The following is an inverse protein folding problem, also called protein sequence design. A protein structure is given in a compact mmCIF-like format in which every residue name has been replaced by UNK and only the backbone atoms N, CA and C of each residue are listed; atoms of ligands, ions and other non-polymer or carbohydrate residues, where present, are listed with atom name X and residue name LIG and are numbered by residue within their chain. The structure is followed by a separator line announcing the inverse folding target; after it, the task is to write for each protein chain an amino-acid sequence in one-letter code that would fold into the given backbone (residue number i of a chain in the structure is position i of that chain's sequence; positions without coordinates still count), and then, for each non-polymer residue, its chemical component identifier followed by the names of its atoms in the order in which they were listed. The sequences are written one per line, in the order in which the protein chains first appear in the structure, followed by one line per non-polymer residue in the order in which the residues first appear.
data_IF_233809463644
#
_entry.id   IF_233809463644
#
_cell.length_a   1.000
_cell.length_b   1.000
_cell.length_c   1.000
_cell.angle_alpha   90.00
_cell.angle_beta   90.00
_cell.angle_gamma   90.00
#
_symmetry.space_group_name_H-M   'P 1'
#
loop_
_entity.id
_entity.type
_entity.pdbx_description
1 polymer ?
#
# COMPACT_ATOMS: atom_id res chain seq x y z
N UNK A 1 -6.23 -61.29 2.72
CA UNK A 1 -7.57 -60.69 1.96
C UNK A 1 -8.00 -60.00 0.75
N UNK A 2 -7.26 -59.59 -0.24
CA UNK A 2 -7.67 -59.22 -1.49
C UNK A 2 -9.19 -58.97 -1.82
N UNK A 3 -9.89 -57.48 -2.11
CA UNK A 3 -11.19 -57.65 -2.56
C UNK A 3 -11.50 -56.27 -2.99
N UNK A 4 -10.74 -56.66 -4.87
CA UNK A 4 -10.85 -55.80 -6.04
C UNK A 4 -12.59 -55.63 -6.40
N UNK A 5 -12.81 -54.63 -6.48
CA UNK A 5 -13.88 -54.47 -7.31
C UNK A 5 -13.45 -53.99 -8.58
N UNK A 6 -14.26 -54.11 -9.76
CA UNK A 6 -13.61 -53.73 -11.46
C UNK A 6 -14.19 -52.27 -11.72
N UNK A 7 -13.90 -51.41 -12.61
CA UNK A 7 -14.53 -50.60 -13.11
C UNK A 7 -14.38 -50.83 -14.71
N UNK A 8 -15.69 -50.63 -15.49
CA UNK A 8 -15.71 -51.17 -16.46
C UNK A 8 -16.40 -50.13 -17.00
N UNK A 9 -15.90 -49.47 -18.29
CA UNK A 9 -16.51 -48.67 -19.37
C UNK A 9 -17.50 -47.73 -19.07
N UNK A 10 -16.81 -46.78 -19.14
CA UNK A 10 -17.60 -45.33 -20.72
C UNK A 10 -19.12 -45.22 -20.65
N UNK A 11 -19.69 -44.29 -19.94
CA UNK A 11 -20.67 -43.47 -20.41
C UNK A 11 -21.01 -41.66 -19.83
N UNK A 12 -20.91 -41.09 -20.37
CA UNK A 12 -21.18 -39.62 -20.21
C UNK A 12 -22.21 -39.42 -19.32
N UNK A 13 -21.95 -38.89 -17.85
CA UNK A 13 -22.89 -38.43 -16.84
C UNK A 13 -22.55 -36.49 -16.85
N UNK A 14 -22.99 -35.89 -17.94
CA UNK A 14 -23.25 -34.56 -17.53
C UNK A 14 -23.61 -33.69 -15.71
N UNK A 15 -22.86 -33.50 -14.76
CA UNK A 15 -23.43 -33.47 -13.96
C UNK A 15 -24.78 -32.18 -13.84
N UNK A 16 -26.35 -32.47 -13.37
CA UNK A 16 -27.33 -31.26 -13.39
C UNK A 16 -27.08 -30.11 -12.62
N UNK A 17 -26.71 -29.32 -13.28
CA UNK A 17 -26.45 -27.90 -12.23
C UNK A 17 -27.94 -27.62 -11.26
N UNK A 18 -27.97 -27.31 -10.46
CA UNK A 18 -29.60 -27.00 -9.95
C UNK A 18 -30.20 -25.34 -10.59
N UNK A 19 -31.54 -25.90 -11.32
CA UNK A 19 -31.69 -24.63 -11.95
C UNK A 19 -33.07 -23.72 -10.77
N UNK A 20 -32.39 -22.78 -10.58
CA UNK A 20 -33.17 -22.13 -9.77
C UNK A 20 -33.69 -20.40 -10.45
N UNK A 21 -34.29 -20.75 -12.04
CA UNK A 21 -34.98 -19.68 -12.46
C UNK A 21 -36.73 -20.05 -12.27
N UNK A 22 -37.26 -19.19 -11.81
CA UNK A 22 -39.10 -19.53 -11.88
C UNK A 22 -39.70 -19.35 -13.49
N UNK A 23 -40.03 -20.43 -13.80
CA UNK A 23 -40.62 -20.76 -14.95
C UNK A 23 -41.77 -19.23 -15.66
N UNK A 24 -41.79 -18.52 -14.64
CA UNK A 24 -43.08 -17.21 -15.70
C UNK A 24 -42.63 -16.18 -15.47
N UNK A 25 -42.75 -15.50 -16.69
CA UNK A 25 -42.98 -14.01 -16.59
C UNK A 25 -43.48 -13.52 -15.61
N UNK A 26 -43.90 -12.51 -15.13
CA UNK A 26 -44.43 -11.82 -14.36
C UNK A 26 -45.22 -11.04 -15.22
N UNK A 27 -47.13 -10.52 -15.44
CA UNK A 27 -47.24 -9.63 -15.56
C UNK A 27 -47.39 -8.67 -15.62
N UNK A 28 -46.29 -7.62 -15.96
CA UNK A 28 -46.04 -6.26 -16.11
C UNK A 28 -47.34 -5.71 -16.93
N UNK A 29 -48.74 -5.40 -16.32
CA UNK A 29 -49.59 -4.71 -17.08
C UNK A 29 -50.48 -4.05 -16.04
N UNK A 30 -50.21 -3.70 -15.17
CA UNK A 30 -51.73 -2.74 -14.44
C UNK A 30 -50.70 -1.74 -13.41
N UNK A 31 -51.01 -0.79 -14.08
CA UNK A 31 -51.23 0.49 -12.87
C UNK A 31 -49.75 0.82 -11.95
N UNK A 32 -49.11 1.22 -12.53
CA UNK A 32 -48.48 2.23 -11.61
C UNK A 32 -48.33 3.49 -11.95
N UNK A 33 -48.92 4.39 -11.44
CA UNK A 33 -49.21 5.88 -11.16
C UNK A 33 -47.60 6.78 -11.63
N UNK A 34 -48.19 7.22 -12.96
CA UNK A 34 -47.19 8.59 -12.83
C UNK A 34 -46.73 9.60 -11.80
N UNK A 35 -44.94 9.67 -11.10
CA UNK A 35 -45.18 10.63 -10.21
C UNK A 35 -45.23 11.96 -11.17
N UNK A 36 -46.92 13.15 -10.54
CA UNK A 36 -46.79 14.31 -10.78
C UNK A 36 -45.74 15.22 -10.66
N UNK A 37 -44.69 15.27 -10.98
CA UNK A 37 -43.50 16.54 -10.76
C UNK A 37 -43.97 17.38 -12.41
N UNK A 38 -44.47 19.04 -12.60
CA UNK A 38 -44.40 19.43 -13.40
C UNK A 38 -42.74 19.67 -14.08
N UNK A 39 -42.75 19.77 -15.55
CA UNK A 39 -41.59 19.84 -16.40
C UNK A 39 -40.84 21.13 -16.31
N UNK A 40 -39.58 21.47 -15.42
CA UNK A 40 -39.06 22.70 -15.62
C UNK A 40 -39.21 22.97 -16.94
N UNK A 41 -39.69 24.62 -17.25
CA UNK A 41 -39.40 25.44 -18.76
C UNK A 41 -37.87 26.27 -18.61
N UNK A 42 -37.03 25.32 -19.47
CA UNK A 42 -35.82 25.85 -19.76
C UNK A 42 -36.42 26.96 -20.74
N UNK A 43 -36.09 28.23 -19.50
CA UNK A 43 -35.87 29.53 -20.19
C UNK A 43 -34.68 29.58 -20.91
N UNK A 44 -34.86 30.63 -22.45
CA UNK A 44 -33.69 30.67 -23.33
C UNK A 44 -33.02 31.60 -22.77
N UNK A 45 -31.60 31.46 -22.14
CA UNK A 45 -30.51 32.41 -22.02
C UNK A 45 -29.79 32.38 -23.24
N UNK A 46 -29.64 33.68 -23.44
CA UNK A 46 -28.77 34.29 -25.13
C UNK A 46 -27.55 34.06 -24.90
N UNK A 47 -26.98 33.62 -26.37
CA UNK A 47 -25.65 32.97 -25.81
C UNK A 47 -24.46 34.34 -25.93
N UNK A 48 -23.90 34.41 -24.48
CA UNK A 48 -22.27 35.16 -25.10
C UNK A 48 -21.22 34.09 -24.54
N UNK A 49 -20.47 33.64 -25.28
CA UNK A 49 -19.48 33.04 -25.27
C UNK A 49 -18.16 33.68 -24.85
N UNK A 50 -17.24 32.99 -24.19
CA UNK A 50 -15.76 33.50 -23.92
C UNK A 50 -15.49 33.17 -22.42
N UNK A 51 -15.16 31.69 -22.16
CA UNK A 51 -13.86 32.00 -21.39
C UNK A 51 -14.52 31.40 -19.60
N UNK A 52 -14.92 29.99 -19.64
CA UNK A 52 -15.14 29.72 -17.95
C UNK A 52 -14.61 28.09 -17.71
N UNK A 53 -13.33 27.34 -18.24
CA UNK A 53 -12.60 26.53 -18.04
C UNK A 53 -11.83 26.53 -16.69
N UNK A 54 -11.63 27.59 -15.66
CA UNK A 54 -11.30 27.75 -14.51
C UNK A 54 -11.95 27.79 -13.20
N UNK A 55 -13.39 28.19 -13.09
CA UNK A 55 -14.35 28.49 -12.90
C UNK A 55 -15.20 27.01 -12.22
N UNK A 56 -14.51 26.01 -13.09
CA UNK A 56 -15.65 24.42 -12.75
C UNK A 56 -15.12 23.76 -11.50
N UNK A 57 -13.56 23.70 -12.00
CA UNK A 57 -12.90 23.21 -10.65
C UNK A 57 -12.73 24.04 -9.49
N UNK A 58 -12.82 25.55 -9.60
CA UNK A 58 -13.03 26.08 -7.93
C UNK A 58 -14.83 26.16 -7.66
N UNK A 59 -15.73 26.20 -8.69
CA UNK A 59 -16.59 25.81 -8.12
C UNK A 59 -16.74 23.88 -7.18
N UNK A 60 -16.24 23.00 -8.07
CA UNK A 60 -16.56 21.71 -7.84
C UNK A 60 -15.55 21.76 -6.36
N UNK A 61 -14.64 22.03 -6.07
CA UNK A 61 -13.80 22.15 -4.99
C UNK A 61 -14.23 22.77 -3.61
N UNK A 62 -14.68 23.62 -4.02
CA UNK A 62 -15.66 24.72 -3.23
C UNK A 62 -17.03 24.17 -3.04
N UNK A 63 -17.82 22.96 -3.72
CA UNK A 63 -18.75 22.68 -3.12
C UNK A 63 -18.19 21.23 -2.28
N UNK A 64 -17.18 20.57 -3.16
CA UNK A 64 -16.64 19.30 -2.26
C UNK A 64 -16.29 20.49 -0.39
N UNK A 65 -15.53 21.10 -0.38
CA UNK A 65 -15.19 21.69 0.66
C UNK A 65 -16.79 22.01 1.73
N UNK A 66 -17.87 22.85 0.77
CA UNK A 66 -18.90 23.04 1.68
C UNK A 66 -19.90 21.78 1.55
N UNK A 67 -19.51 20.68 1.20
CA UNK A 67 -19.88 19.09 1.09
C UNK A 67 -19.74 18.37 2.57
N UNK A 68 -18.02 18.56 2.65
CA UNK A 68 -17.11 18.22 3.76
C UNK A 68 -17.73 18.73 4.89
N UNK A 69 -17.83 20.23 4.89
CA UNK A 69 -18.20 21.35 5.75
C UNK A 69 -19.33 20.95 6.60
N UNK A 70 -20.24 20.82 6.20
CA UNK A 70 -21.69 20.46 6.16
C UNK A 70 -21.97 18.99 6.62
N UNK A 71 -20.55 18.15 6.20
CA UNK A 71 -20.81 16.49 7.09
C UNK A 71 -19.89 16.74 8.33
N UNK A 72 -19.01 17.56 8.23
CA UNK A 72 -18.25 17.84 9.41
C UNK A 72 -19.42 18.12 10.72
N UNK A 73 -19.94 19.36 9.91
CA UNK A 73 -20.93 19.65 10.85
C UNK A 73 -22.17 18.56 11.49
N UNK A 74 -22.28 17.92 10.65
CA UNK A 74 -23.14 16.70 11.34
C UNK A 74 -22.69 15.33 11.39
N UNK A 75 -21.02 15.18 11.53
CA UNK A 75 -20.15 14.37 12.62
C UNK A 75 -21.18 14.54 13.73
N UNK A 76 -21.74 13.60 14.47
CA UNK A 76 -22.42 13.21 16.02
C UNK A 76 -23.63 13.46 16.13
N UNK A 77 -23.95 14.66 15.19
CA UNK A 77 -25.50 15.42 15.42
C UNK A 77 -26.16 14.69 14.87
N UNK A 78 -27.95 14.45 15.75
CA UNK A 78 -28.87 13.90 14.55
C UNK A 78 -29.66 15.20 13.27
N UNK A 79 -29.56 14.61 11.99
CA UNK A 79 -29.85 15.75 11.63
C UNK A 79 -31.15 16.40 11.23
N UNK A 80 -31.38 16.96 12.51
CA UNK A 80 -32.85 17.33 13.26
C UNK A 80 -33.87 16.32 12.60
N UNK A 81 -33.66 16.26 11.68
CA UNK A 81 -34.71 15.35 11.06
C UNK A 81 -35.38 13.78 11.76
N UNK A 82 -34.38 12.97 12.01
CA UNK A 82 -34.17 12.06 13.36
C UNK A 82 -34.57 12.72 14.52
N UNK A 83 -34.79 13.91 15.08
CA UNK A 83 -35.38 14.43 16.50
C UNK A 83 -36.91 14.73 16.28
N UNK A 84 -36.99 15.09 14.74
CA UNK A 84 -38.51 15.53 14.91
C UNK A 84 -39.29 14.42 14.50
N UNK A 85 -38.93 13.27 14.12
CA UNK A 85 -39.86 11.74 13.85
C UNK A 85 -40.68 11.37 15.13
N UNK A 86 -41.70 10.95 14.62
CA UNK A 86 -42.84 10.36 16.36
C UNK A 86 -42.38 9.49 17.01
N UNK A 87 -42.66 9.48 17.89
CA UNK A 87 -41.87 8.72 19.28
C UNK A 87 -41.83 6.98 19.09
N UNK A 88 -43.26 6.60 17.80
CA UNK A 88 -42.88 5.43 17.46
C UNK A 88 -42.31 5.52 16.35
N UNK A 89 -41.98 6.16 15.62
CA UNK A 89 -40.90 5.85 14.74
C UNK A 89 -39.52 5.81 15.18
N UNK A 90 -38.94 6.33 16.21
CA UNK A 90 -37.70 6.76 16.37
C UNK A 90 -37.34 5.24 17.53
N UNK A 91 -38.25 4.84 18.58
CA UNK A 91 -38.88 3.25 18.69
C UNK A 91 -38.54 2.33 17.45
N UNK A 92 -39.02 2.34 16.44
CA UNK A 92 -38.53 1.23 15.41
C UNK A 92 -36.75 1.75 15.04
N UNK A 93 -36.70 2.83 15.13
CA UNK A 93 -35.36 3.08 14.60
C UNK A 93 -34.82 1.85 15.87
N UNK A 94 -34.82 2.67 16.98
CA UNK A 94 -33.83 1.99 17.97
C UNK A 94 -33.98 0.59 17.82
N UNK A 95 -35.10 -0.13 17.43
CA UNK A 95 -35.38 -2.25 17.17
C UNK A 95 -34.52 -2.18 15.99
N UNK A 96 -34.54 -1.11 14.80
CA UNK A 96 -33.33 -1.35 14.19
C UNK A 96 -31.60 -1.33 14.40
N UNK A 97 -31.69 -0.52 15.21
CA UNK A 97 -30.17 -0.50 15.72
C UNK A 97 -29.52 -1.74 16.55
N UNK A 98 -31.16 -2.43 17.42
CA UNK A 98 -30.79 -3.77 18.12
C UNK A 98 -30.48 -5.10 16.67
N UNK A 99 -31.37 -4.87 15.92
CA UNK A 99 -31.10 -5.97 14.55
C UNK A 99 -29.33 -5.23 14.11
N UNK A 100 -28.93 -4.43 13.73
CA UNK A 100 -27.66 -4.05 13.47
C UNK A 100 -26.30 -4.92 14.38
N UNK A 101 -26.95 -4.95 15.65
CA UNK A 101 -26.19 -5.58 17.27
C UNK A 101 -26.19 -6.77 16.24
N UNK A 102 -27.38 -7.79 16.17
CA UNK A 102 -26.98 -8.76 16.08
C UNK A 102 -26.49 -9.18 14.59
N UNK A 103 -26.31 -8.09 13.25
CA UNK A 103 -25.30 -8.02 12.13
C UNK A 103 -24.12 -8.15 12.41
N UNK A 104 -23.70 -7.33 13.32
CA UNK A 104 -22.40 -6.85 13.83
C UNK A 104 -21.76 -8.63 14.48
N UNK A 105 -22.80 -9.18 15.44
CA UNK A 105 -22.85 -10.68 15.83
C UNK A 105 -21.90 -11.69 15.23
N UNK A 106 -22.64 -11.55 13.87
CA UNK A 106 -22.65 -12.67 12.79
C UNK A 106 -21.51 -12.18 12.42
N UNK A 107 -21.10 -10.98 11.82
CA UNK A 107 -19.86 -10.54 10.93
C UNK A 107 -18.58 -10.72 12.18
N UNK A 108 -18.76 -10.76 12.93
CA UNK A 108 -17.96 -11.18 14.14
C UNK A 108 -17.08 -12.55 14.16
N UNK A 109 -18.47 -13.08 14.27
CA UNK A 109 -18.05 -14.74 13.84
C UNK A 109 -17.49 -15.39 12.68
N UNK A 110 -17.89 -14.49 11.74
CA UNK A 110 -17.64 -14.98 10.22
C UNK A 110 -16.13 -14.54 9.98
N UNK A 111 -15.23 -13.35 10.51
CA UNK A 111 -14.41 -13.01 10.52
C UNK A 111 -13.15 -13.84 11.74
N UNK A 112 -13.88 -14.21 12.62
CA UNK A 112 -12.83 -15.32 13.39
C UNK A 112 -13.16 -16.59 12.55
N UNK A 113 -14.00 -17.21 11.76
CA UNK A 113 -13.79 -18.38 11.41
C UNK A 113 -13.32 -18.22 9.92
N UNK A 114 -12.97 -17.03 9.18
CA UNK A 114 -11.60 -16.34 8.53
C UNK A 114 -10.51 -16.72 8.88
N UNK A 115 -9.88 -15.75 9.91
CA UNK A 115 -8.59 -16.38 11.07
C UNK A 115 -8.43 -17.42 11.16
N UNK A 116 -9.59 -18.75 11.77
CA UNK A 116 -9.13 -19.56 11.15
C UNK A 116 -8.93 -20.56 9.91
N UNK A 117 -9.45 -20.31 9.62
CA UNK A 117 -9.40 -20.69 7.96
C UNK A 117 -7.66 -20.32 7.48
N UNK A 118 -6.96 -19.03 7.48
CA UNK A 118 -6.05 -18.39 7.19
C UNK A 118 -5.10 -19.15 8.39
N UNK A 119 -5.07 -19.42 9.06
CA UNK A 119 -4.07 -20.67 10.34
C UNK A 119 -4.22 -21.69 9.57
N UNK A 120 -5.16 -22.81 9.27
CA UNK A 120 -4.68 -23.53 8.58
C UNK A 120 -4.27 -23.95 7.42
N UNK A 121 -4.48 -22.97 6.70
CA UNK A 121 -4.17 -22.68 5.66
C UNK A 121 -2.24 -22.51 5.67
N UNK A 122 -2.14 -21.29 6.41
CA UNK A 122 -0.73 -21.28 6.42
C UNK A 122 -0.12 -22.30 7.12
N UNK A 123 -0.78 -23.28 7.72
CA UNK A 123 -0.01 -24.56 8.35
C UNK A 123 0.28 -25.17 6.99
N UNK A 124 -0.26 -25.45 6.01
CA UNK A 124 -0.20 -26.58 5.06
C UNK A 124 0.76 -25.75 4.23
N UNK A 125 1.02 -24.43 3.52
CA UNK A 125 2.02 -23.59 3.48
C UNK A 125 3.54 -23.61 3.92
N UNK A 126 3.67 -23.76 5.84
CA UNK A 126 4.69 -23.51 6.12
C UNK A 126 5.74 -24.88 5.70
N UNK A 127 5.56 -25.73 5.07
CA UNK A 127 6.58 -26.69 4.43
C UNK A 127 7.18 -26.58 3.04
N UNK A 128 6.28 -25.89 2.66
CA UNK A 128 6.65 -24.86 1.03
C UNK A 128 7.44 -23.74 1.48
N UNK A 129 7.17 -23.05 2.43
CA UNK A 129 8.35 -21.56 2.85
C UNK A 129 9.35 -22.48 3.41
N UNK A 130 9.69 -23.32 4.03
CA UNK A 130 10.83 -23.81 4.87
C UNK A 130 11.49 -24.52 3.84
N UNK A 131 10.79 -25.41 2.94
CA UNK A 131 11.60 -25.76 1.47
C UNK A 131 12.33 -24.61 1.02
N UNK A 132 11.34 -23.41 0.55
CA UNK A 132 11.75 -22.16 0.12
C UNK A 132 13.44 -21.37 1.11
N UNK A 133 13.15 -21.37 2.12
CA UNK A 133 14.21 -21.18 2.71
C UNK A 133 15.20 -21.97 2.56
N UNK A 134 15.42 -23.63 2.58
CA UNK A 134 16.26 -24.06 2.19
C UNK A 134 17.26 -24.00 0.92
N UNK A 135 16.38 -23.95 -0.11
CA UNK A 135 17.10 -23.62 -1.37
C UNK A 135 18.11 -21.77 -1.14
N UNK A 136 17.09 -21.43 -0.71
CA UNK A 136 17.40 -19.69 -0.56
C UNK A 136 19.05 -19.94 0.41
N UNK A 137 18.85 -20.48 1.01
CA UNK A 137 20.05 -20.75 1.88
C UNK A 137 21.09 -21.68 1.52
N UNK A 138 20.92 -22.45 0.30
CA UNK A 138 22.24 -23.23 -0.20
C UNK A 138 21.69 -24.52 0.86
N UNK A 139 21.09 -24.55 1.70
CA UNK A 139 21.03 -25.67 2.88
C UNK A 139 20.92 -26.77 2.16
N UNK A 140 19.82 -26.97 0.96
CA UNK A 140 19.51 -28.00 0.31
C UNK A 140 19.35 -27.62 -0.90
N UNK A 141 19.90 -28.53 -1.94
CA UNK A 141 19.47 -28.52 -3.20
C UNK A 141 18.67 -28.68 -3.98
N UNK A 142 18.23 -27.56 -4.98
CA UNK A 142 16.98 -28.01 -5.82
C UNK A 142 16.96 -29.28 -6.82
N UNK A 143 15.54 -29.69 -6.43
CA UNK A 143 15.12 -31.12 -7.17
C UNK A 143 15.17 -31.17 -8.63
N UNK A 144 15.41 -31.98 -9.45
CA UNK A 144 15.17 -31.88 -10.95
C UNK A 144 13.78 -31.78 -11.57
N UNK A 145 12.70 -32.11 -10.33
CA UNK A 145 11.19 -31.47 -10.50
C UNK A 145 10.94 -30.33 -10.14
N UNK A 146 11.64 -30.16 -9.41
CA UNK A 146 11.37 -28.32 -8.84
C UNK A 146 12.13 -27.58 -10.23
N UNK A 147 12.84 -27.81 -10.70
CA UNK A 147 14.01 -27.02 -12.02
C UNK A 147 13.07 -27.05 -12.91
N UNK A 148 12.58 -28.61 -13.27
CA UNK A 148 11.73 -28.74 -14.48
C UNK A 148 10.16 -28.11 -14.62
N UNK A 149 9.60 -28.13 -13.38
CA UNK A 149 8.45 -27.02 -12.77
C UNK A 149 8.22 -25.61 -13.05
N UNK A 150 9.88 -25.14 -12.57
CA UNK A 150 10.13 -23.64 -13.11
C UNK A 150 10.29 -23.44 -13.93
N UNK A 151 11.11 -24.54 -14.74
CA UNK A 151 11.32 -23.96 -16.18
C UNK A 151 10.07 -23.50 -17.04
N UNK A 152 9.19 -24.30 -16.25
CA UNK A 152 7.39 -24.32 -17.51
C UNK A 152 6.85 -23.01 -16.76
N UNK A 153 7.01 -22.97 -15.89
CA UNK A 153 6.30 -21.44 -15.33
C UNK A 153 6.93 -20.65 -15.90
N UNK A 154 8.55 -20.50 -16.48
CA UNK A 154 9.32 -19.48 -16.83
C UNK A 154 8.71 -19.10 -18.40
N UNK A 155 8.80 -20.57 -19.59
CA UNK A 155 8.44 -20.52 -20.59
C UNK A 155 6.91 -20.15 -20.72
N UNK A 156 6.09 -20.18 -19.60
CA UNK A 156 4.50 -19.77 -19.32
C UNK A 156 4.65 -17.93 -19.40
N UNK A 157 5.54 -17.48 -18.58
CA UNK A 157 5.77 -16.35 -18.66
C UNK A 157 6.64 -15.01 -19.76
N UNK A 158 7.69 -16.07 -20.43
CA UNK A 158 8.29 -15.90 -21.57
C UNK A 158 8.41 -17.06 -22.53
N UNK A 159 8.21 -16.86 -23.47
CA UNK A 159 8.08 -17.79 -24.71
C UNK A 159 9.56 -18.10 -25.36
N UNK A 160 10.19 -16.93 -25.27
CA UNK A 160 11.94 -17.13 -25.48
C UNK A 160 12.69 -17.35 -24.32
N UNK A 161 12.25 -18.04 -22.79
CA UNK A 161 13.04 -18.62 -22.21
C UNK A 161 13.85 -19.98 -22.96
N UNK A 162 14.70 -19.70 -22.28
CA UNK A 162 15.87 -20.81 -22.76
C UNK A 162 16.56 -21.67 -21.59
N UNK A 163 16.20 -23.16 -20.99
CA UNK A 163 16.74 -23.88 -20.06
C UNK A 163 17.94 -23.60 -19.85
N UNK A 164 18.32 -23.89 -18.48
CA UNK A 164 19.88 -23.51 -17.59
C UNK A 164 20.23 -24.94 -18.19
N UNK A 165 21.98 -25.10 -18.05
CA UNK A 165 22.69 -26.14 -18.32
C UNK A 165 22.59 -26.70 -16.86
N UNK A 166 22.25 -27.95 -17.23
CA UNK A 166 21.84 -29.08 -16.10
C UNK A 166 23.28 -29.37 -15.27
N UNK A 167 24.58 -29.09 -15.65
CA UNK A 167 26.01 -29.67 -14.67
C UNK A 167 26.70 -28.24 -14.50
N UNK A 168 26.32 -27.40 -13.69
CA UNK A 168 26.67 -26.35 -13.42
C UNK A 168 27.18 -26.68 -11.78
N UNK A 169 28.30 -26.41 -11.36
CA UNK A 169 29.30 -26.65 -9.87
C UNK A 169 29.68 -24.92 -9.68
N UNK A 170 28.17 -24.77 -7.91
CA UNK A 170 28.78 -23.30 -7.75
C UNK A 170 28.41 -23.19 -6.28
N UNK A 171 27.91 -21.92 -5.48
CA UNK A 171 27.62 -21.71 -4.71
C UNK A 171 26.29 -21.77 -4.86
N UNK A 172 25.46 -22.78 -4.00
CA UNK A 172 23.53 -22.91 -4.10
C UNK A 172 23.11 -21.84 -3.32
N UNK A 173 23.29 -21.03 -2.48
CA UNK A 173 22.49 -20.07 -2.02
C UNK A 173 22.57 -18.72 -2.88
N UNK A 174 21.09 -18.12 -2.94
CA UNK A 174 20.70 -16.92 -3.53
C UNK A 174 21.56 -15.53 -2.46
N UNK A 175 22.08 -14.96 -2.70
CA UNK A 175 22.60 -13.86 -2.01
C UNK A 175 21.52 -12.85 -1.76
N UNK A 176 21.58 -12.10 -0.69
CA UNK A 176 20.51 -10.60 -0.72
C UNK A 176 19.18 -11.03 -1.48
N UNK A 177 18.50 -12.30 -1.16
CA UNK A 177 17.26 -12.92 -1.89
C UNK A 177 16.21 -11.70 -0.84
N UNK A 178 16.05 -11.75 0.23
CA UNK A 178 15.30 -11.01 0.50
C UNK A 178 15.73 -9.29 0.79
N UNK A 179 16.70 -8.88 0.97
CA UNK A 179 16.92 -7.12 -0.20
C UNK A 179 16.82 -7.14 -0.89
N UNK A 180 16.52 -7.86 -1.56
CA UNK A 180 16.28 -7.52 -3.17
C UNK A 180 14.84 -7.36 -3.48
N UNK A 181 13.99 -8.78 -2.97
CA UNK A 181 12.55 -8.50 -2.65
C UNK A 181 12.05 -7.75 -2.08
N UNK A 182 12.58 -7.01 -0.63
CA UNK A 182 11.92 -5.83 -0.04
C UNK A 182 12.34 -4.83 -0.64
N UNK A 183 13.54 -4.56 -1.68
CA UNK A 183 13.64 -3.41 -2.08
C UNK A 183 12.60 -3.06 -3.89
N UNK A 184 12.17 -4.35 -4.36
CA UNK A 184 11.46 -4.09 -5.44
C UNK A 184 9.49 -4.23 -4.92
N UNK A 185 9.61 -4.26 -3.28
CA UNK A 185 8.09 -3.20 -3.21
C UNK A 185 8.29 -2.12 -2.83
N UNK A 186 7.01 -1.49 -3.66
CA UNK A 186 7.14 -0.09 -3.95
C UNK A 186 7.26 0.54 -2.18
N UNK A 187 6.34 0.60 -1.46
CA UNK A 187 6.36 1.08 0.12
C UNK A 187 7.22 0.81 0.82
N UNK A 188 8.09 -0.26 0.44
CA UNK A 188 9.46 -1.00 1.37
C UNK A 188 10.81 -0.65 0.57
N UNK A 189 10.48 0.03 -0.22
CA UNK A 189 11.84 0.11 -0.81
C UNK A 189 12.03 1.73 -0.79
N UNK A 190 11.04 2.81 -0.12
CA UNK A 190 11.31 3.76 0.21
C UNK A 190 11.66 3.81 1.63
N UNK A 191 11.39 2.92 2.68
CA UNK A 191 11.93 2.72 3.79
C UNK A 191 13.47 2.30 4.24
N UNK A 192 13.97 1.96 2.87
CA UNK A 192 15.29 0.84 3.30
C UNK A 192 16.44 2.25 2.57
N UNK A 193 17.39 2.49 3.52
CA UNK A 193 18.07 3.34 3.64
C UNK A 193 19.48 2.74 2.99
N UNK A 194 20.20 3.48 2.02
CA UNK A 194 21.47 2.68 1.75
C UNK A 194 22.47 2.01 2.84
N UNK A 195 21.98 2.66 4.26
CA UNK A 195 23.15 1.88 5.72
C UNK A 195 22.38 1.18 6.19
N UNK A 196 20.93 0.59 5.80
CA UNK A 196 20.12 -0.55 6.08
C UNK A 196 20.73 -1.77 4.91
N UNK A 197 20.60 -1.72 3.94
CA UNK A 197 21.27 -2.62 3.32
C UNK A 197 22.42 -3.65 3.90
N UNK A 198 23.32 -2.76 4.36
CA UNK A 198 24.15 -3.87 4.96
C UNK A 198 23.62 -4.68 6.39
N UNK A 199 23.09 -4.52 6.67
CA UNK A 199 22.27 -5.09 7.96
C UNK A 199 21.32 -5.91 7.18
N UNK A 200 20.62 -5.60 6.08
CA UNK A 200 19.83 -6.62 5.18
C UNK A 200 20.28 -7.81 4.60
N UNK A 201 21.62 -7.56 4.23
CA UNK A 201 22.30 -8.78 3.31
C UNK A 201 22.07 -9.92 4.44
N UNK A 202 22.00 -9.91 5.43
CA UNK A 202 22.37 -11.04 6.87
C UNK A 202 20.69 -11.60 7.12
N UNK A 203 19.55 -11.40 6.66
CA UNK A 203 18.11 -11.48 6.74
C UNK A 203 17.95 -12.43 5.75
N UNK A 204 17.70 -13.73 5.89
CA UNK A 204 17.60 -15.09 6.00
C UNK A 204 16.52 -15.86 5.41
N UNK A 205 15.79 -15.61 5.83
CA UNK A 205 14.23 -15.40 5.87
C UNK A 205 13.31 -14.67 6.92
N UNK A 206 11.85 -14.40 6.09
CA UNK A 206 10.80 -13.71 7.14
C UNK A 206 9.49 -14.62 7.31
N UNK A 207 9.17 -14.78 8.52
CA UNK A 207 7.91 -15.75 8.92
C UNK A 207 6.94 -15.43 9.11
N UNK A 208 5.63 -15.43 8.66
CA UNK A 208 4.52 -14.99 9.34
C UNK A 208 4.04 -16.39 10.26
N UNK A 209 3.67 -15.52 11.47
CA UNK A 209 2.73 -16.64 12.40
C UNK A 209 1.67 -15.73 13.06
N UNK A 210 0.65 -16.41 13.25
CA UNK A 210 -0.78 -15.70 13.55
C UNK A 210 -0.69 -15.73 15.61
N UNK A 211 -1.06 -14.92 15.78
CA UNK A 211 -0.73 -15.12 17.35
C UNK A 211 -2.32 -16.29 18.22
N UNK A 212 -1.60 -16.75 19.07
CA UNK A 212 -2.81 -17.73 19.75
C UNK A 212 -3.48 -16.54 20.76
N UNK A 213 -4.57 -16.99 20.96
CA UNK A 213 -5.62 -16.89 22.01
C UNK A 213 -4.98 -16.82 23.22
N UNK A 214 -4.66 -17.34 23.50
CA UNK A 214 -3.41 -17.58 24.88
C UNK A 214 -2.60 -16.73 25.03
N UNK A 215 -2.23 -15.98 24.00
CA UNK A 215 -0.70 -14.60 24.37
C UNK A 215 -1.20 -13.41 23.28
N UNK A 216 -0.56 -12.38 24.77
CA UNK A 216 -0.79 -11.40 24.60
C UNK A 216 -2.31 -10.63 24.75
N UNK A 217 -2.81 -11.26 26.06
CA UNK A 217 -4.20 -10.58 26.87
C UNK A 217 -5.20 -11.54 25.70
N UNK A 218 -5.09 -12.44 25.08
CA UNK A 218 -6.11 -13.25 24.11
C UNK A 218 -6.65 -12.80 22.69
N UNK A 219 -5.38 -11.23 22.41
CA UNK A 219 -6.50 -10.86 21.49
C UNK A 219 -5.90 -11.40 19.86
N UNK A 220 -6.40 -11.47 18.90
CA UNK A 220 -5.98 -12.26 17.61
C UNK A 220 -5.12 -11.17 17.09
N UNK A 221 -4.31 -11.65 16.16
CA UNK A 221 -3.43 -10.33 15.28
C UNK A 221 -2.26 -11.43 14.82
N UNK A 222 -1.34 -11.26 14.37
CA UNK A 222 -0.19 -12.01 13.59
C UNK A 222 1.14 -11.24 14.16
N UNK A 223 2.38 -11.95 13.63
CA UNK A 223 3.73 -11.68 14.04
C UNK A 223 4.28 -12.04 12.97
N UNK A 224 5.40 -11.36 12.23
CA UNK A 224 6.05 -11.50 11.29
C UNK A 224 8.18 -11.46 11.99
N UNK A 225 8.30 -12.71 11.81
CA UNK A 225 9.52 -13.12 12.41
C UNK A 225 10.56 -12.45 10.95
N UNK A 226 11.33 -11.71 11.38
CA UNK A 226 12.91 -11.87 10.48
C UNK A 226 14.15 -12.34 10.59
N UNK A 227 14.76 -13.12 10.53
CA UNK A 227 15.67 -14.17 11.02
C UNK A 227 17.25 -13.84 10.58
N UNK A 228 17.60 -13.30 11.08
CA UNK A 228 18.66 -12.73 10.87
C UNK A 228 19.80 -13.71 11.11
N UNK A 229 21.30 -14.36 10.16
CA UNK A 229 22.50 -14.53 10.76
C UNK A 229 23.01 -13.47 11.08
N UNK A 230 24.19 -14.02 12.24
CA UNK A 230 25.25 -13.41 12.89
C UNK A 230 25.81 -12.28 12.25
N UNK A 231 25.56 -11.01 12.26
CA UNK A 231 25.83 -9.91 11.73
C UNK A 231 26.57 -8.81 12.86
N UNK A 232 27.64 -7.79 11.83
CA UNK A 232 27.87 -6.79 12.75
C UNK A 232 27.50 -5.42 13.59
N UNK A 233 25.91 -5.74 13.29
CA UNK A 233 24.93 -4.48 13.76
C UNK A 233 24.62 -4.50 14.78
N UNK A 234 23.86 -5.88 14.90
CA UNK A 234 23.36 -6.31 16.33
C UNK A 234 23.40 -7.47 16.49
N UNK A 235 23.13 -8.00 17.87
CA UNK A 235 22.98 -9.18 18.36
C UNK A 235 21.86 -9.88 18.58
N UNK A 236 20.85 -9.93 17.84
CA UNK A 236 19.56 -10.24 17.51
C UNK A 236 19.64 -11.49 16.58
N UNK A 237 19.62 -12.53 16.88
CA UNK A 237 19.20 -13.87 15.75
C UNK A 237 17.64 -13.11 14.94
N UNK A 238 16.95 -12.95 15.60
CA UNK A 238 15.30 -12.37 15.33
C UNK A 238 14.79 -11.35 15.66
N UNK A 239 14.12 -10.59 14.77
CA UNK A 239 13.34 -9.63 15.03
C UNK A 239 12.08 -10.15 14.97
N UNK A 240 11.36 -9.43 15.66
CA UNK A 240 9.94 -9.90 15.74
C UNK A 240 8.90 -8.58 15.17
N UNK A 241 7.87 -8.14 14.79
CA UNK A 241 6.45 -7.57 14.98
C UNK A 241 5.72 -8.39 14.74
N UNK A 242 4.88 -7.94 15.68
CA UNK A 242 3.58 -8.16 16.05
C UNK A 242 2.35 -7.44 16.09
N UNK A 243 1.38 -7.25 15.33
CA UNK A 243 0.39 -6.57 15.27
C UNK A 243 -0.87 -7.14 15.72
N UNK A 244 -1.34 -6.59 16.43
CA UNK A 244 -3.08 -6.77 17.57
C UNK A 244 -3.49 -6.24 17.11
N UNK A 245 -4.96 -7.43 16.64
CA UNK A 245 -6.62 -6.50 16.40
C UNK A 245 -6.91 -6.36 17.64
N UNK A 246 -8.23 -5.79 17.28
CA UNK A 246 -9.00 -5.23 18.83
C UNK A 246 -10.13 -6.30 18.47
N UNK A 247 -11.22 -6.95 20.03
CA UNK A 247 -11.91 -8.31 20.06
C UNK A 247 -13.00 -7.86 19.28
N UNK A 248 -13.50 -7.14 18.66
CA UNK A 248 -14.35 -6.82 17.54
C UNK A 248 -14.00 -6.03 16.36
N UNK A 249 -14.56 -6.65 15.32
CA UNK A 249 -14.57 -6.04 14.23
C UNK A 249 -14.90 -4.34 14.02
N UNK A 250 -14.44 -3.60 12.80
CA UNK A 250 -14.97 -2.17 12.80
C UNK A 250 -16.46 -2.27 11.81
N UNK A 251 -16.29 -1.51 11.91
CA UNK A 251 -17.36 -0.31 11.10
C UNK A 251 -17.41 -1.56 9.92
N UNK A 252 -16.39 -1.45 8.83
CA UNK A 252 -16.33 -2.18 7.30
C UNK A 252 -16.80 -3.29 7.76
N UNK A 253 -16.64 -4.58 9.17
CA UNK A 253 -16.78 -5.91 9.76
C UNK A 253 -15.76 -6.46 9.14
N UNK A 254 -14.15 -5.92 9.00
CA UNK A 254 -12.74 -6.44 9.24
C UNK A 254 -12.34 -6.35 10.85
N UNK A 255 -11.27 -6.74 10.65
CA UNK A 255 -10.70 -6.71 11.82
C UNK A 255 -9.71 -5.29 12.28
N UNK A 256 -10.23 -4.56 13.07
CA UNK A 256 -9.56 -3.48 13.30
C UNK A 256 -7.92 -3.45 14.26
N UNK A 257 -7.02 -2.42 13.41
CA UNK A 257 -5.81 -2.97 14.25
C UNK A 257 -5.94 -1.98 15.80
N UNK A 258 -5.30 -2.52 16.91
CA UNK A 258 -5.20 -1.95 17.99
C UNK A 258 -4.05 -1.52 18.68
N UNK A 259 -2.92 -2.52 18.37
CA UNK A 259 -1.37 -2.20 18.95
C UNK A 259 -0.41 -2.66 17.93
N UNK A 260 0.62 -2.40 17.31
CA UNK A 260 2.00 -2.58 17.11
C UNK A 260 3.11 -2.90 18.08
N UNK A 261 3.48 -4.17 18.00
CA UNK A 261 4.48 -4.71 18.80
C UNK A 261 6.05 -4.84 18.30
N UNK A 262 6.89 -4.34 18.40
CA UNK A 262 8.45 -4.90 17.79
C UNK A 262 9.18 -5.24 18.83
N UNK A 263 10.25 -5.60 18.09
CA UNK A 263 11.69 -5.86 18.80
C UNK A 263 12.47 -5.25 19.09
N UNK A 264 12.85 -4.86 20.40
CA UNK A 264 14.05 -4.11 20.67
C UNK A 264 15.53 -4.53 20.52
N UNK A 265 16.07 -4.36 19.15
CA UNK A 265 17.22 -4.12 18.50
C UNK A 265 18.03 -3.96 19.37
N UNK A 266 19.15 -4.79 19.86
CA UNK A 266 20.30 -5.09 20.90
C UNK A 266 21.83 -4.40 19.62
N UNK A 267 21.38 -3.31 19.41
CA UNK A 267 22.89 -2.49 18.55
C UNK A 267 24.19 -2.57 19.32
N UNK A 268 24.85 -3.09 18.01
CA UNK A 268 26.42 -3.35 18.20
C UNK A 268 26.95 -1.71 18.72
N UNK A 269 28.06 -1.58 19.15
CA UNK A 269 28.37 -0.46 19.25
C UNK A 269 28.88 0.50 18.02
N UNK A 270 28.48 1.60 18.13
CA UNK A 270 28.77 2.51 16.84
C UNK A 270 27.66 2.15 15.58
N UNK A 271 26.78 1.04 15.48
CA UNK A 271 26.18 0.38 14.45
C UNK A 271 24.41 0.76 14.48
N UNK A 272 24.12 1.73 15.94
CA UNK A 272 22.86 1.89 15.74
C UNK A 272 22.09 2.41 14.12
N UNK A 273 21.79 2.23 13.31
CA UNK A 273 21.33 2.56 12.10
C UNK A 273 20.06 3.54 12.08
N UNK A 274 19.38 3.65 13.64
CA UNK A 274 18.39 4.15 13.69
C UNK A 274 18.51 5.48 14.43
N UNK A 275 20.01 5.81 14.65
CA UNK A 275 20.29 6.90 15.26
C UNK A 275 21.77 7.67 14.38
N UNK A 276 22.05 8.97 13.56
CA UNK A 276 23.32 9.59 13.74
C UNK A 276 23.47 10.45 14.88
N UNK A 277 24.69 10.10 14.55
CA UNK A 277 25.59 10.59 16.02
C UNK A 277 27.15 12.11 15.65
N UNK A 278 26.16 12.97 15.89
CA UNK A 278 26.96 14.78 15.68
C UNK A 278 27.60 14.68 16.98
N UNK A 279 29.27 14.76 16.52
CA UNK A 279 30.16 15.12 17.71
C UNK A 279 30.78 16.87 17.40
N UNK A 280 30.10 17.13 18.88
CA UNK A 280 30.46 18.37 18.56
C UNK A 280 31.74 19.09 19.94
N UNK A 281 32.58 19.40 19.33
CA UNK A 281 33.70 19.91 20.25
C UNK A 281 32.89 20.71 21.51
N UNK A 282 32.53 20.81 22.81
CA UNK A 282 32.30 21.74 23.80
C UNK A 282 33.70 22.26 24.19
N UNK A 283 33.47 23.56 24.10
CA UNK A 283 35.07 24.34 24.99
C UNK A 283 34.54 24.66 26.77
N UNK A 284 34.87 23.96 27.73
CA UNK A 284 34.56 25.04 28.99
C UNK A 284 34.69 26.38 28.48
N UNK A 285 34.09 27.19 29.00
CA UNK A 285 34.21 28.68 29.14
C UNK A 285 34.91 29.22 29.89
N UNK A 286 35.16 28.49 31.32
CA UNK A 286 35.46 28.50 32.26
C UNK A 286 36.69 27.78 32.20
N UNK A 287 37.18 26.85 32.09
CA UNK A 287 38.57 25.54 32.53
C UNK A 287 39.54 25.53 30.83
N UNK A 288 38.92 26.16 29.99
CA UNK A 288 39.29 26.36 28.75
C UNK A 288 39.79 24.83 27.96
N UNK A 289 39.13 23.37 28.93
CA UNK A 289 39.11 22.08 28.29
C UNK A 289 37.87 21.84 27.45
N UNK A 290 38.58 21.60 26.30
CA UNK A 290 37.54 20.96 25.24
C UNK A 290 37.06 19.24 25.45
N UNK A 291 36.06 19.27 25.59
CA UNK A 291 35.46 17.90 25.22
C UNK A 291 34.67 17.78 24.21
N UNK A 292 35.12 16.20 23.44
CA UNK A 292 34.15 15.98 22.12
C UNK A 292 32.92 15.28 22.67
N UNK A 293 31.66 15.94 22.74
CA UNK A 293 30.31 15.56 23.03
C UNK A 293 29.72 15.33 21.70
N UNK A 294 29.34 13.60 21.94
CA UNK A 294 28.93 12.90 21.19
C UNK A 294 26.98 12.80 20.99
N UNK A 295 26.58 13.64 20.15
CA UNK A 295 24.88 14.05 20.26
C UNK A 295 24.12 12.90 19.31
N UNK A 296 23.39 11.81 19.89
CA UNK A 296 22.41 11.77 18.64
C UNK A 296 21.49 11.64 18.13
N UNK A 297 21.14 12.10 17.30
CA UNK A 297 19.82 12.34 16.54
C UNK A 297 19.10 11.46 15.45
N UNK A 298 17.62 11.03 15.73
CA UNK A 298 17.37 10.13 15.28
C UNK A 298 17.31 10.26 13.73
N UNK A 299 17.04 9.00 12.74
CA UNK A 299 17.02 9.33 11.42
C UNK A 299 16.13 8.12 10.71
N UNK A 300 16.45 8.26 9.49
CA UNK A 300 15.48 7.26 8.55
C UNK A 300 16.34 6.24 8.23
N UNK A 301 15.58 5.26 8.72
CA UNK A 301 16.30 3.65 8.75
C UNK A 301 14.53 2.76 8.75
N UNK A 302 14.74 1.80 7.39
CA UNK A 302 13.88 0.46 7.66
C UNK A 302 13.83 -0.12 9.32
N UNK A 303 14.78 -0.20 9.99
CA UNK A 303 14.82 -0.30 11.89
C UNK A 303 13.88 0.24 12.45
N UNK A 304 13.64 1.09 12.25
CA UNK A 304 12.31 2.16 12.97
C UNK A 304 11.00 1.46 12.72
N UNK A 305 10.80 0.77 12.21
CA UNK A 305 9.49 -0.60 11.91
C UNK A 305 9.31 -1.55 13.43
N UNK A 306 10.95 -1.34 14.08
CA UNK A 306 10.59 -2.66 15.30
C UNK A 306 10.22 -1.72 16.07
N UNK A 307 10.17 -0.15 16.06
CA UNK A 307 10.25 0.35 17.21
C UNK A 307 8.83 1.15 16.81
N UNK A 308 7.75 0.62 16.87
CA UNK A 308 6.70 1.12 16.63
C UNK A 308 6.03 2.46 17.61
N UNK A 309 5.27 3.15 16.85
CA UNK A 309 4.92 4.61 17.14
C UNK A 309 4.17 4.13 18.53
N UNK A 310 3.73 5.34 19.78
CA UNK A 310 2.72 4.28 20.67
C UNK A 310 2.00 6.11 20.58
N UNK A 311 0.52 5.65 20.54
CA UNK A 311 -0.42 6.50 20.51
C UNK A 311 -0.19 7.47 21.38
N UNK A 312 -0.63 9.03 20.54
CA UNK A 312 -0.54 9.83 21.93
C UNK A 312 -2.00 9.36 22.98
N UNK A 313 -1.88 9.91 24.41
CA UNK A 313 -2.79 9.22 25.37
C UNK A 313 -4.02 10.72 25.30
N UNK A 314 -5.21 10.18 25.27
CA UNK A 314 -6.47 11.42 25.42
C UNK A 314 -6.21 12.41 26.43
N UNK A 315 -5.36 12.64 27.10
CA UNK A 315 -4.86 13.59 28.78
C UNK A 315 -3.44 14.58 27.19
N UNK A 316 -2.82 13.62 26.51
CA UNK A 316 -1.47 14.74 25.81
C UNK A 316 -2.40 15.22 24.61
N UNK A 317 -3.45 14.44 23.86
CA UNK A 317 -4.19 15.36 23.01
C UNK A 317 -5.39 16.68 23.79
N UNK A 318 -5.63 16.58 24.43
CA UNK A 318 -6.61 17.27 25.80
C UNK A 318 -5.71 18.15 25.89
N UNK A 319 -4.50 18.09 26.37
CA UNK A 319 -3.51 19.19 27.24
C UNK A 319 -2.52 19.92 25.67
N UNK A 320 -3.57 19.56 24.63
CA UNK A 320 -2.54 20.08 23.47
C UNK A 320 -0.97 20.04 23.33
N UNK A 321 -0.35 18.83 23.96
CA UNK A 321 0.94 19.05 23.87
C UNK A 321 1.38 18.41 22.81
N UNK A 322 0.40 18.00 21.68
CA UNK A 322 0.87 17.70 20.14
C UNK A 322 -0.22 18.80 19.29
N UNK A 323 0.45 19.15 18.43
CA UNK A 323 -0.51 20.00 17.85
C UNK A 323 -1.20 19.36 16.54
N UNK A 324 -2.43 20.03 15.71
CA UNK A 324 -3.22 18.45 14.99
C UNK A 324 -2.46 18.55 13.69
N UNK A 325 -1.22 19.27 13.24
CA UNK A 325 -0.19 18.33 12.29
C UNK A 325 0.75 17.47 12.48
N UNK A 326 0.65 17.28 14.10
CA UNK A 326 1.84 16.65 14.79
C UNK A 326 0.75 15.09 14.66
N UNK A 327 -0.79 15.42 15.37
CA UNK A 327 -1.27 14.48 15.18
C UNK A 327 -1.52 13.31 14.41
N UNK A 328 -1.71 14.18 13.02
CA UNK A 328 -1.88 13.94 11.64
C UNK A 328 -0.89 12.84 11.05
N UNK A 329 0.36 13.41 11.54
CA UNK A 329 1.50 13.25 10.53
C UNK A 329 2.00 11.39 11.85
N UNK A 330 1.43 11.26 12.76
CA UNK A 330 1.63 10.52 13.64
C UNK A 330 0.44 9.29 12.91
N UNK A 331 -0.51 9.67 12.89
CA UNK A 331 -1.58 8.61 12.16
C UNK A 331 -1.78 8.41 10.41
N UNK A 332 -0.83 8.63 10.09
CA UNK A 332 -0.15 8.83 8.69
C UNK A 332 0.77 7.43 9.24
N UNK A 333 1.65 7.57 9.80
CA UNK A 333 2.85 6.79 10.10
C UNK A 333 2.31 5.54 11.05
N UNK A 334 1.20 5.49 11.35
CA UNK A 334 1.00 4.58 12.18
C UNK A 334 -0.18 3.61 10.72
N UNK A 335 -0.41 3.97 9.72
CA UNK A 335 -1.24 3.76 8.46
C UNK A 335 -0.49 3.26 7.84
N UNK A 336 0.88 4.13 7.24
CA UNK A 336 2.26 3.31 6.90
C UNK A 336 2.92 1.81 7.47
N UNK A 337 2.96 1.98 8.69
CA UNK A 337 3.16 0.81 9.53
C UNK A 337 2.33 -0.24 9.09
N UNK A 338 0.98 -0.20 9.50
CA UNK A 338 -0.29 -1.23 9.49
C UNK A 338 0.21 -1.63 7.83
N UNK A 339 -0.11 -0.70 7.05
CA UNK A 339 0.45 -1.13 5.42
C UNK A 339 1.13 -1.87 4.83
N UNK A 340 2.68 -1.89 5.35
CA UNK A 340 3.98 -2.70 5.60
C UNK A 340 3.82 -3.78 5.82
N UNK A 341 2.91 -4.05 7.06
CA UNK A 341 2.48 -4.88 8.20
C UNK A 341 1.77 -5.98 7.31
N UNK A 342 0.71 -5.73 6.35
CA UNK A 342 0.04 -6.37 5.59
C UNK A 342 0.64 -6.66 4.20
N UNK A 343 1.56 -5.71 4.16
CA UNK A 343 1.98 -6.16 2.25
C UNK A 343 2.98 -7.38 2.47
N UNK A 344 3.83 -7.02 3.64
CA UNK A 344 4.17 -8.15 3.93
C UNK A 344 3.93 -9.52 4.33
N UNK A 345 2.46 -9.67 4.98
CA UNK A 345 1.41 -10.78 5.23
C UNK A 345 1.09 -11.27 4.09
N UNK A 346 0.54 -10.38 3.03
CA UNK A 346 -0.44 -10.76 2.12
C UNK A 346 0.41 -10.89 0.76
N UNK A 347 1.92 -9.94 0.51
CA UNK A 347 2.10 -9.86 -0.80
C UNK A 347 3.49 -10.56 -0.83
N UNK A 348 4.36 -10.27 0.14
CA UNK A 348 5.76 -10.12 -0.01
C UNK A 348 6.05 -11.90 0.63
N UNK A 349 5.66 -12.31 1.90
CA UNK A 349 5.92 -13.48 2.16
C UNK A 349 5.93 -14.86 1.41
N UNK A 350 4.12 -14.81 0.81
CA UNK A 350 3.44 -15.78 -0.14
C UNK A 350 3.81 -15.52 -1.56
N UNK A 351 4.69 -14.24 -2.16
CA UNK A 351 4.86 -14.40 -3.35
C UNK A 351 6.53 -13.90 -3.82
N UNK A 352 7.11 -13.99 -2.54
CA UNK A 352 8.73 -13.76 -2.25
C UNK A 352 9.71 -13.71 -3.78
N UNK A 353 9.39 -14.64 -4.26
CA UNK A 353 9.99 -14.75 -5.42
C UNK A 353 9.51 -14.09 -7.05
N UNK A 354 8.49 -13.84 -6.84
CA UNK A 354 8.30 -12.93 -8.29
C UNK A 354 8.65 -11.53 -7.31
N UNK A 355 8.92 -10.94 -6.41
CA UNK A 355 9.19 -9.88 -5.49
C UNK A 355 10.92 -9.85 -5.76
N UNK A 356 11.48 -10.77 -5.90
CA UNK A 356 12.90 -11.02 -6.07
C UNK A 356 13.05 -10.84 -7.69
N UNK A 357 12.75 -11.48 -8.72
CA UNK A 357 12.24 -11.49 -9.94
C UNK A 357 12.14 -10.44 -10.44
N UNK A 358 11.13 -9.45 -9.77
CA UNK A 358 10.82 -8.10 -10.32
C UNK A 358 9.41 -8.43 -10.92
N UNK A 359 9.19 -9.92 -11.25
CA UNK A 359 7.78 -9.69 -11.67
C UNK A 359 6.58 -9.63 -10.72
N UNK A 360 6.59 -9.25 -9.90
CA UNK A 360 5.75 -8.88 -8.55
C UNK A 360 5.26 -7.46 -9.43
N UNK A 361 6.01 -6.51 -9.65
CA UNK A 361 6.26 -5.14 -10.21
C UNK A 361 5.05 -4.71 -11.51
N UNK A 362 4.76 -5.87 -12.51
CA UNK A 362 3.68 -5.83 -13.50
C UNK A 362 2.67 -5.58 -12.76
N UNK A 363 2.20 -6.82 -11.27
CA UNK A 363 0.69 -6.67 -11.18
C UNK A 363 0.78 -5.14 -10.15
N UNK A 364 1.57 -4.80 -9.32
CA UNK A 364 1.19 -3.81 -9.03
C UNK A 364 1.27 -2.41 -9.71
N UNK A 365 2.21 -2.36 -10.64
CA UNK A 365 1.86 -1.11 -11.60
C UNK A 365 0.04 -0.86 -12.24
N UNK A 366 -0.13 -2.45 -12.65
CA UNK A 366 -1.41 -2.50 -13.44
C UNK A 366 -2.82 -2.44 -12.70
N UNK A 367 -2.50 -2.07 -11.06
CA UNK A 367 -3.69 -1.99 -9.91
C UNK A 367 -3.40 -0.53 -9.90
N UNK A 368 -2.68 0.39 -10.47
CA UNK A 368 -2.95 1.68 -10.22
C UNK A 368 -2.96 2.55 -11.70
N UNK A 369 -2.67 1.60 -12.77
CA UNK A 369 -3.74 2.54 -14.01
C UNK A 369 -5.05 2.17 -14.40
N UNK A 370 -5.74 1.49 -13.70
CA UNK A 370 -7.21 0.65 -13.86
C UNK A 370 -8.40 1.90 -13.17
N UNK A 371 -7.37 2.89 -12.23
CA UNK A 371 -8.41 4.34 -12.24
C UNK A 371 -8.36 5.07 -13.28
N UNK A 372 -7.32 5.27 -14.32
CA UNK A 372 -7.30 6.04 -15.03
C UNK A 372 -7.92 6.12 -16.64
N UNK A 373 -8.99 5.15 -16.61
CA UNK A 373 -9.50 4.41 -18.03
C UNK A 373 -10.99 4.44 -18.33
N UNK A 374 -11.66 5.51 -17.17
CA UNK A 374 -13.24 5.79 -17.46
C UNK A 374 -13.76 7.35 -18.12
N UNK A 375 -12.92 7.66 -18.99
CA UNK A 375 -12.93 9.01 -19.41
C UNK A 375 -12.41 9.03 -21.36
N UNK A 376 -13.50 8.01 -21.64
CA UNK A 376 -13.98 7.73 -23.38
C UNK A 376 -15.33 7.36 -23.24
N UNK A 377 -16.02 8.10 -22.85
CA UNK A 377 -17.44 7.99 -23.77
C UNK A 377 -17.49 8.83 -24.36
N UNK A 378 -16.66 8.54 -25.72
CA UNK A 378 -16.71 9.68 -27.41
C UNK A 378 -18.37 9.72 -27.68
N UNK A 379 -18.64 10.75 -27.58
CA UNK A 379 -20.03 11.42 -28.18
C UNK A 379 -19.54 10.63 -29.49
N UNK A 380 -20.76 9.96 -29.61
CA UNK A 380 -21.45 9.29 -30.81
C UNK A 380 -22.14 10.21 -31.50
N UNK A 381 -22.45 10.89 -31.65
CA UNK A 381 -23.57 12.19 -32.66
C UNK A 381 -22.83 12.42 -33.85
N UNK A 382 -22.71 11.39 -34.79
CA UNK A 382 -22.58 11.41 -36.30
C UNK A 382 -24.14 11.21 -37.20
N UNK A 383 -24.65 12.10 -37.44
CA UNK A 383 -26.06 11.50 -38.66
C UNK A 383 -26.10 13.16 -39.23
N UNK A 384 -24.95 14.04 -39.89
CA UNK A 384 -24.86 14.85 -40.19
C UNK A 384 -24.39 15.15 -41.64
N UNK A 385 -24.74 14.18 -42.88
CA UNK A 385 -24.38 14.50 -43.64
C UNK A 385 -24.95 15.17 -44.91
N UNK A 386 -24.21 16.37 -44.99
CA UNK A 386 -24.97 16.56 -46.58
C UNK A 386 -23.39 17.33 -46.43
N UNK A 387 -22.91 17.19 -48.18
CA UNK A 387 -21.97 18.04 -49.02
C UNK A 387 -22.28 18.96 -49.50
N UNK A 388 -21.50 19.94 -50.05
CA UNK A 388 -21.49 20.79 -50.96
C UNK A 388 -20.48 21.49 -51.17
N UNK A 389 -19.68 21.36 -52.31
CA UNK A 389 -18.48 21.93 -53.11
C UNK A 389 -17.59 23.13 -52.91
N UNK A 390 -16.44 23.68 -52.65
CA UNK A 390 -15.73 24.42 -53.43
C UNK A 390 -14.67 24.67 -53.08
N UNK A 391 -13.71 24.09 -54.49
CA UNK A 391 -12.66 24.40 -54.45
C UNK A 391 -11.88 25.64 -54.59
N UNK A 392 -10.88 25.90 -54.12
CA UNK A 392 -9.90 27.04 -54.35
C UNK A 392 -8.81 27.09 -53.49
N UNK A 393 -7.82 26.91 -54.54
CA UNK A 393 -6.03 26.72 -54.47
C UNK A 393 -5.49 28.37 -54.31
N UNK A 394 -4.92 28.64 -53.28
CA UNK A 394 -3.68 30.05 -52.69
C UNK A 394 -2.28 28.80 -52.16
N UNK A 395 -0.97 29.24 -52.85
CA UNK A 395 -0.02 29.01 -52.34
C UNK A 395 0.76 30.21 -51.50
N UNK A 396 1.43 28.70 -50.39
CA UNK A 396 2.74 29.30 -49.26
C UNK A 396 3.22 30.78 -49.01
N UNK A 397 4.26 30.92 -48.37
CA UNK A 397 5.09 29.94 -47.56
C UNK A 397 5.45 29.82 -46.29
N UNK A 398 6.82 28.91 -45.46
CA UNK A 398 6.97 28.84 -44.66
C UNK A 398 7.76 29.83 -43.55
N UNK A 399 7.51 30.42 -41.78
CA UNK A 399 8.37 31.44 -40.90
C UNK A 399 9.14 30.47 -39.98
N UNK A 400 10.55 30.58 -39.63
CA UNK A 400 11.40 30.13 -39.01
C UNK A 400 11.09 30.47 -37.48
N UNK A 401 11.39 29.61 -36.86
CA UNK A 401 11.99 29.50 -35.44
C UNK A 401 12.88 31.36 -35.28
N UNK A 402 12.68 31.58 -33.68
CA UNK A 402 14.00 32.49 -33.26
C UNK A 402 13.44 32.62 -31.58
N UNK A 403 14.91 32.40 -31.11
CA UNK A 403 15.39 32.36 -29.62
C UNK A 403 14.95 33.44 -29.23
N UNK A 404 15.69 33.68 -27.93
CA UNK A 404 15.61 34.99 -26.85
C UNK A 404 16.32 35.87 -26.97
N UNK A 405 16.66 36.86 -27.12
CA UNK A 405 17.61 37.73 -27.01
C UNK A 405 18.81 38.12 -25.71
N UNK A 406 19.98 38.80 -25.59
CA UNK A 406 20.42 38.86 -24.83
C UNK A 406 20.62 40.87 -24.66
N UNK A 407 20.31 41.52 -23.98
CA UNK A 407 21.42 42.60 -23.50
C UNK A 407 21.42 44.01 -23.61
N UNK A 408 21.83 44.90 -22.61
CA UNK A 408 22.52 46.26 -22.59
C UNK A 408 21.81 46.85 -21.31
N UNK A 409 22.86 47.93 -21.03
CA UNK A 409 24.47 47.59 -20.20
C UNK A 409 24.26 48.55 -19.18
N UNK A 410 25.40 48.74 -17.96
CA UNK A 410 26.76 48.75 -18.85
C UNK A 410 27.32 50.19 -17.57
N UNK A 411 28.37 49.58 -17.12
CA UNK A 411 29.19 50.39 -16.62
C UNK A 411 29.42 51.54 -15.22
N UNK A 412 30.45 52.25 -14.78
CA UNK A 412 31.73 51.53 -14.33
C UNK A 412 32.53 52.14 -13.11
N UNK A 413 33.54 51.01 -12.76
CA UNK A 413 35.05 51.53 -12.15
C UNK A 413 35.07 51.27 -10.84
N UNK A 414 36.05 51.07 -10.44
CA UNK A 414 37.11 50.60 -10.16
C UNK A 414 37.77 49.51 -9.51
N UNK A 415 38.88 49.17 -10.48
CA UNK A 415 40.41 48.69 -10.02
C UNK A 415 40.96 48.32 -9.10
N UNK A 416 41.56 47.43 -8.97
CA UNK A 416 42.67 47.11 -8.77
C UNK A 416 43.22 45.67 -8.61
N UNK A 417 43.90 45.42 -9.63
CA UNK A 417 45.51 44.83 -10.21
C UNK A 417 45.54 43.37 -9.23
N UNK A 418 45.73 42.42 -9.97
CA UNK A 418 47.35 42.04 -10.57
C UNK A 418 48.39 41.53 -9.53
N UNK A 419 48.65 40.48 -9.44
CA UNK A 419 49.16 39.23 -9.93
C UNK A 419 49.19 37.61 -9.08
N UNK A 420 50.35 36.72 -9.88
CA UNK A 420 50.26 35.35 -8.70
C UNK A 420 51.05 34.99 -8.47
N UNK A 421 51.37 33.48 -8.55
CA UNK A 421 52.34 32.55 -8.11
C UNK A 421 53.22 32.42 -7.06
N UNK A 422 53.29 30.95 -7.36
CA UNK A 422 54.11 30.38 -6.18
C UNK A 422 54.21 30.10 -4.33
N UNK A 423 53.92 28.83 -3.95
CA UNK A 423 55.13 27.83 -3.48
C UNK A 423 54.45 26.59 -3.23
N UNK A 424 55.49 25.45 -3.51
CA UNK A 424 55.32 24.39 -2.81
C UNK A 424 55.60 23.87 -1.48
N UNK A 425 55.39 22.67 -1.30
CA UNK A 425 56.27 21.38 -0.54
C UNK A 425 55.97 22.05 1.18
N UNK A 426 55.14 21.07 2.32
CA UNK A 426 55.26 20.17 3.10
C UNK A 426 54.41 19.33 3.31
#
# INVERSE_FOLDING_TARGET
MSSSVPISGSSNITAPTPQNTPLSHAPIAAGLSRPTVPDITEDKEEDDDENENENEDALHEHALALVQGKLASLLGKSSGYIDSLPVEVKRSVEALKGVQVQQNEIQNKYKRECLELEKKYLAIQKPLYERREAIINGSADATSEEIEAGEKQSLEDDPDYVALPKDVSGPNAIPEFWLTALRNHIGLADLITERDEGALKHLIDIRLSYLDEKDHDGKPGFKISFIFTQNEFFENDVLDKSYLYQDKVGYSGDFVYYKAIGTDIKWKEDKDLTKEYEIKKQRNKNTNRTRLVRKARPTESFFNFFTPLVPPSDDDIESGKYELEELEEIEDKFQIDYQIGEDLKEKIIPRAVDYFTGKALEYDVMDEDDDEDYEDLEDDDDEGRFDDDSESDVDLPPVRRRGPPKGRGGAPATANNVNPEECKQQ
#
